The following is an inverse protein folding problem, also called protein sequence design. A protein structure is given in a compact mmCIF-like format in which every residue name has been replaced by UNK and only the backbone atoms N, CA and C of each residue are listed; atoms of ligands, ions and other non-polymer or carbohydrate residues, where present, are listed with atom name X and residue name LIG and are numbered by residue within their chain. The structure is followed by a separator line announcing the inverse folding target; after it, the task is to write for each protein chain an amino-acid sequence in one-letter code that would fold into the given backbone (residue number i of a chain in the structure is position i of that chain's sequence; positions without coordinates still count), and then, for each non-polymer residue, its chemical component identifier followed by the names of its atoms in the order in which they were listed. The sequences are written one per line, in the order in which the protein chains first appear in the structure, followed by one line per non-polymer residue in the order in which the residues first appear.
data_IF_993796850905
#
_entry.id   IF_993796850905
#
_cell.length_a   1.000
_cell.length_b   1.000
_cell.length_c   1.000
_cell.angle_alpha   90.00
_cell.angle_beta   90.00
_cell.angle_gamma   90.00
#
_symmetry.space_group_name_H-M   'P 1'
#
loop_
_entity.id
_entity.type
_entity.pdbx_description
1 polymer ?
#
# COMPACT_ATOMS: atom_id res chain seq x y z
N UNK A 1 -48.51 14.28 -34.72
CA UNK A 1 -47.61 14.93 -33.24
C UNK A 1 -46.00 13.97 -32.82
N UNK A 2 -44.93 15.03 -32.48
CA UNK A 2 -43.60 14.34 -32.62
C UNK A 2 -43.57 13.87 -31.08
N UNK A 3 -42.65 12.76 -30.71
CA UNK A 3 -42.25 12.63 -29.83
C UNK A 3 -41.04 13.45 -29.19
N UNK A 4 -41.45 13.99 -27.75
CA UNK A 4 -40.37 14.46 -27.20
C UNK A 4 -38.83 13.70 -26.84
N UNK A 5 -37.71 14.16 -27.47
CA UNK A 5 -36.34 13.81 -26.96
C UNK A 5 -35.98 13.82 -25.65
N UNK A 6 -35.97 13.10 -24.48
CA UNK A 6 -35.10 12.89 -23.44
C UNK A 6 -33.65 13.85 -23.06
N UNK A 7 -33.41 13.95 -22.12
CA UNK A 7 -31.79 14.99 -22.40
C UNK A 7 -30.36 13.83 -21.61
N UNK A 8 -29.55 13.56 -22.00
CA UNK A 8 -28.60 13.36 -21.90
C UNK A 8 -28.03 12.92 -20.72
N UNK A 9 -28.21 11.42 -19.78
CA UNK A 9 -27.39 11.95 -18.31
C UNK A 9 -25.89 12.27 -18.58
N UNK A 10 -25.83 13.04 -17.59
CA UNK A 10 -24.42 13.50 -16.70
C UNK A 10 -23.75 12.25 -16.75
N UNK A 11 -22.74 12.35 -17.57
CA UNK A 11 -21.35 11.36 -17.27
C UNK A 11 -20.87 11.37 -15.54
N UNK A 12 -21.04 10.90 -15.02
CA UNK A 12 -20.39 10.45 -13.95
C UNK A 12 -18.65 10.98 -13.32
N UNK A 13 -18.68 12.19 -12.45
CA UNK A 13 -17.00 12.52 -12.69
C UNK A 13 -16.79 11.18 -11.51
N UNK A 14 -15.32 10.87 -12.33
CA UNK A 14 -14.64 9.82 -11.62
C UNK A 14 -13.81 10.16 -10.54
N UNK A 15 -14.72 10.07 -9.44
CA UNK A 15 -14.03 10.86 -8.11
C UNK A 15 -13.35 9.06 -8.02
N UNK A 16 -11.87 9.41 -8.15
CA UNK A 16 -10.29 9.08 -7.72
C UNK A 16 -10.32 9.15 -6.36
N UNK A 17 -11.24 9.80 -5.80
CA UNK A 17 -10.95 10.42 -4.18
C UNK A 17 -11.87 9.13 -3.21
N UNK A 18 -12.70 8.52 -3.85
CA UNK A 18 -13.04 7.25 -3.18
C UNK A 18 -12.68 5.69 -3.48
N UNK A 19 -11.34 5.73 -4.93
CA UNK A 19 -10.88 4.78 -5.57
C UNK A 19 -9.58 5.03 -4.10
N UNK A 20 -8.84 6.30 -4.20
CA UNK A 20 -7.84 6.42 -3.19
C UNK A 20 -8.22 5.83 -1.52
N UNK A 21 -9.13 6.41 -1.43
CA UNK A 21 -9.98 6.23 0.38
C UNK A 21 -9.56 4.65 0.78
N UNK A 22 -10.07 4.04 -0.30
CA UNK A 22 -10.43 2.56 -0.45
C UNK A 22 -9.07 2.08 -0.46
N UNK A 23 -7.95 2.13 -1.15
CA UNK A 23 -6.84 1.54 -1.03
C UNK A 23 -5.57 2.09 0.08
N UNK A 24 -6.20 3.12 1.00
CA UNK A 24 -5.55 2.97 2.49
C UNK A 24 -6.65 3.01 3.67
N UNK A 25 -7.45 1.75 3.33
CA UNK A 25 -8.10 1.06 4.31
C UNK A 25 -7.22 -0.11 4.76
N UNK A 26 -6.48 -0.15 5.41
CA UNK A 26 -6.00 -0.78 6.02
C UNK A 26 -6.41 -2.49 6.11
N UNK A 27 -5.62 -3.59 5.34
CA UNK A 27 -6.22 -4.78 6.30
C UNK A 27 -6.57 -4.91 7.46
N UNK A 28 -7.40 -5.02 8.28
CA UNK A 28 -7.55 -5.58 9.48
C UNK A 28 -6.22 -6.43 9.73
N UNK A 29 -5.75 -6.53 10.88
CA UNK A 29 -4.98 -7.46 11.26
C UNK A 29 -6.44 -9.13 11.73
N UNK A 30 -6.30 -9.47 10.65
CA UNK A 30 -6.91 -11.08 10.10
C UNK A 30 -6.23 -11.50 11.87
N UNK A 31 -7.25 -12.01 12.69
CA UNK A 31 -6.61 -12.81 13.83
C UNK A 31 -5.57 -14.09 12.96
N UNK A 32 -4.38 -14.29 13.56
CA UNK A 32 -3.63 -15.29 13.19
C UNK A 32 -4.84 -16.55 12.99
N UNK A 33 -4.54 -16.97 11.52
CA UNK A 33 -5.71 -18.51 11.36
C UNK A 33 -4.17 -19.27 12.47
N UNK A 34 -4.31 -19.63 13.57
CA UNK A 34 -3.64 -20.19 14.53
C UNK A 34 -3.63 -21.99 13.75
N UNK A 35 -2.90 -22.06 12.58
CA UNK A 35 -2.96 -23.10 11.88
C UNK A 35 -2.69 -24.13 13.21
N UNK A 36 -3.97 -25.16 13.52
CA UNK A 36 -3.74 -26.29 14.40
C UNK A 36 -2.22 -27.08 14.82
N UNK A 37 -1.76 -26.64 15.28
CA UNK A 37 0.00 -27.15 15.20
C UNK A 37 -0.02 -28.58 15.44
N UNK A 38 -0.23 -29.93 14.57
CA UNK A 38 0.06 -30.87 14.46
C UNK A 38 1.35 -31.23 15.59
N UNK A 39 1.05 -31.44 16.90
CA UNK A 39 1.51 -31.85 18.08
C UNK A 39 2.72 -32.69 17.79
N UNK A 40 4.03 -32.48 17.84
CA UNK A 40 5.00 -33.57 18.14
C UNK A 40 5.33 -34.46 19.13
N UNK A 41 5.30 -35.66 18.88
CA UNK A 41 5.75 -36.72 20.11
C UNK A 41 6.95 -36.39 20.66
N UNK A 42 7.15 -36.08 21.76
CA UNK A 42 8.65 -34.95 22.33
C UNK A 42 8.94 -33.69 22.64
N UNK A 43 7.74 -33.51 22.24
CA UNK A 43 7.93 -31.86 22.15
C UNK A 43 7.54 -31.59 23.67
N UNK A 44 8.09 -30.35 24.26
CA UNK A 44 7.67 -30.23 25.69
C UNK A 44 6.94 -29.00 25.45
N UNK A 45 5.70 -28.96 26.08
CA UNK A 45 4.73 -28.31 26.68
C UNK A 45 4.61 -27.71 27.94
N UNK A 46 3.33 -26.80 28.49
CA UNK A 46 3.28 -26.19 29.57
C UNK A 46 1.81 -25.66 29.80
N UNK A 47 0.98 -26.37 30.29
CA UNK A 47 -0.25 -27.15 30.62
C UNK A 47 -0.91 -25.49 31.79
N UNK A 48 -1.25 -24.66 31.47
CA UNK A 48 -2.34 -23.54 32.04
C UNK A 48 -1.37 -22.61 32.97
N UNK A 49 -0.67 -22.24 32.14
CA UNK A 49 0.50 -20.77 32.85
C UNK A 49 1.56 -21.70 34.17
N UNK A 50 1.62 -23.18 34.32
CA UNK A 50 2.01 -24.28 35.25
C UNK A 50 3.88 -23.81 34.58
N UNK A 51 4.85 -23.43 35.81
CA UNK A 51 6.07 -24.01 35.60
C UNK A 51 6.59 -25.18 34.97
N UNK A 52 5.20 -26.22 35.47
CA UNK A 52 5.89 -27.46 35.26
C UNK A 52 5.73 -27.58 33.86
N UNK A 53 7.16 -28.16 33.03
CA UNK A 53 7.49 -28.52 31.77
C UNK A 53 6.82 -30.57 31.52
N UNK A 54 5.78 -30.74 30.53
CA UNK A 54 5.37 -31.90 30.27
C UNK A 54 5.88 -32.14 28.76
N UNK A 55 6.69 -33.39 28.97
CA UNK A 55 6.65 -33.80 27.32
C UNK A 55 5.53 -34.41 26.64
N UNK A 56 5.74 -34.42 25.59
CA UNK A 56 4.74 -35.36 24.73
C UNK A 56 4.66 -36.54 24.38
N UNK A 57 3.66 -37.05 25.09
CA UNK A 57 4.31 -38.69 25.01
C UNK A 57 3.58 -39.50 23.99
N UNK A 58 2.23 -39.12 23.47
CA UNK A 58 1.72 -39.51 22.38
C UNK A 58 0.43 -38.82 22.00
N UNK A 59 0.17 -38.40 20.54
CA UNK A 59 -1.19 -37.80 20.17
C UNK A 59 -2.13 -38.58 19.82
N UNK A 60 -3.69 -38.29 20.23
CA UNK A 60 -4.87 -39.58 20.16
C UNK A 60 -4.99 -39.21 18.30
N UNK A 61 -5.70 -40.30 17.90
CA UNK A 61 -6.28 -40.63 16.43
C UNK A 61 -6.98 -39.38 16.22
N UNK A 62 -7.41 -38.43 16.99
CA UNK A 62 -8.07 -37.66 16.99
C UNK A 62 -7.59 -36.36 16.59
N UNK A 63 -6.25 -36.66 16.76
CA UNK A 63 -5.30 -34.89 16.56
C UNK A 63 -5.72 -33.77 17.03
N UNK A 64 -6.98 -33.89 18.33
CA UNK A 64 -6.99 -32.79 19.15
C UNK A 64 -7.18 -33.01 20.95
N UNK A 65 -6.36 -34.52 21.05
CA UNK A 65 -6.05 -34.52 22.44
C UNK A 65 -4.21 -35.50 22.82
N UNK A 66 -3.47 -35.30 23.55
CA UNK A 66 -2.44 -35.61 23.75
C UNK A 66 -2.40 -36.48 25.04
N UNK A 67 -1.26 -37.16 25.23
CA UNK A 67 -1.04 -37.68 26.08
C UNK A 67 0.39 -36.51 26.59
N UNK A 68 0.77 -36.49 28.45
CA UNK A 68 1.80 -35.77 28.67
C UNK A 68 2.56 -36.63 29.65
N UNK A 69 4.09 -36.85 29.78
CA UNK A 69 4.23 -37.13 31.18
C UNK A 69 5.76 -36.19 31.69
N UNK A 70 6.10 -36.25 32.40
CA UNK A 70 7.25 -35.88 33.10
C UNK A 70 8.26 -36.71 33.13
N UNK A 71 9.78 -36.29 32.51
CA UNK A 71 10.90 -36.93 32.24
C UNK A 71 11.40 -37.07 33.76
N UNK A 72 11.34 -38.43 34.27
CA UNK A 72 12.45 -38.49 35.37
C UNK A 72 11.47 -38.64 36.69
N UNK A 73 9.61 -38.55 36.65
CA UNK A 73 8.72 -39.14 37.27
C UNK A 73 7.83 -39.94 36.90
N UNK A 74 7.06 -40.76 37.25
CA UNK A 74 5.78 -41.29 37.08
C UNK A 74 4.71 -40.56 36.71
N UNK A 75 4.49 -39.04 36.73
CA UNK A 75 3.87 -38.44 36.49
C UNK A 75 3.24 -38.29 34.98
N UNK A 76 1.89 -39.07 34.98
CA UNK A 76 1.12 -38.51 33.53
C UNK A 76 0.24 -38.22 33.38
N UNK A 77 -0.31 -37.26 32.17
CA UNK A 77 -1.89 -37.32 32.02
C UNK A 77 -1.95 -37.19 31.07
N UNK A 78 -3.21 -38.03 30.89
CA UNK A 78 -3.91 -38.77 29.56
C UNK A 78 -4.58 -37.23 29.02
N UNK A 79 -5.16 -37.65 27.69
CA UNK A 79 -6.28 -36.35 27.45
C UNK A 79 -6.25 -34.95 27.77
N UNK A 80 -5.45 -34.53 27.25
CA UNK A 80 -5.23 -33.23 27.75
C UNK A 80 -5.00 -32.34 26.07
N UNK A 81 -6.03 -31.22 25.65
CA UNK A 81 -6.54 -30.79 25.07
C UNK A 81 -5.13 -29.91 24.60
N UNK A 82 -5.10 -29.84 23.14
CA UNK A 82 -4.19 -29.05 22.56
C UNK A 82 -4.10 -27.78 22.66
N UNK A 83 -5.70 -27.60 22.85
CA UNK A 83 -5.77 -25.71 23.06
C UNK A 83 -5.43 -25.28 24.20
N UNK A 84 -5.48 -26.10 25.51
CA UNK A 84 -4.59 -25.63 26.67
C UNK A 84 -3.01 -25.73 26.83
N UNK A 85 -2.16 -26.23 25.55
CA UNK A 85 -0.76 -26.41 25.80
C UNK A 85 -0.35 -25.29 25.23
N UNK A 86 1.37 -24.90 25.88
CA UNK A 86 1.67 -23.77 25.47
C UNK A 86 2.96 -24.17 25.13
N UNK A 87 3.30 -24.58 23.61
CA UNK A 87 4.86 -24.95 23.44
C UNK A 87 5.93 -24.05 23.82
N UNK A 88 7.05 -25.05 24.90
CA UNK A 88 7.66 -23.82 25.55
C UNK A 88 8.98 -23.55 24.07
N UNK A 89 9.31 -24.76 23.30
CA UNK A 89 10.42 -24.17 22.28
C UNK A 89 9.95 -24.24 20.76
N UNK A 90 8.16 -23.19 20.96
CA UNK A 90 8.52 -23.00 19.07
C UNK A 90 8.91 -21.84 18.99
N UNK A 91 9.92 -22.29 18.11
CA UNK A 91 10.58 -20.84 17.28
C UNK A 91 9.68 -20.04 16.79
N UNK A 92 10.13 -18.59 17.37
CA UNK A 92 8.95 -17.60 16.77
C UNK A 92 9.10 -17.63 15.56
N UNK A 93 7.99 -17.30 15.06
CA UNK A 93 7.73 -17.03 14.04
C UNK A 93 8.54 -15.87 12.87
N UNK A 94 8.98 -16.16 11.76
CA UNK A 94 10.34 -15.71 11.13
C UNK A 94 9.37 -14.36 10.76
N UNK A 95 9.95 -13.37 10.96
CA UNK A 95 9.23 -12.53 10.51
C UNK A 95 8.98 -12.51 8.77
N UNK A 96 8.87 -11.51 8.26
CA UNK A 96 8.24 -11.96 6.84
C UNK A 96 9.71 -11.40 6.38
N UNK A 97 10.30 -11.33 5.62
CA UNK A 97 11.39 -9.95 5.26
C UNK A 97 10.20 -8.97 4.84
N UNK A 98 11.12 -7.45 4.70
CA UNK A 98 10.25 -6.68 3.94
C UNK A 98 10.48 -6.61 2.62
N UNK A 99 9.12 -6.32 1.59
CA UNK A 99 9.67 -6.39 0.24
C UNK A 99 10.45 -5.53 -0.57
N UNK A 100 11.48 -6.42 -0.96
CA UNK A 100 12.29 -5.29 -2.33
C UNK A 100 11.75 -3.90 -2.53
N UNK A 101 12.74 -2.76 -1.81
CA UNK A 101 12.41 -1.34 -2.78
C UNK A 101 11.97 -1.88 -4.13
N UNK A 102 10.97 -1.00 -4.82
CA UNK A 102 10.87 -0.83 -6.28
C UNK A 102 12.19 -0.62 -6.65
N UNK A 103 12.81 -1.22 -7.72
CA UNK A 103 14.08 -0.80 -8.37
C UNK A 103 12.97 0.17 -9.90
N UNK A 104 13.45 1.40 -9.56
CA UNK A 104 13.06 2.52 -10.79
C UNK A 104 14.27 2.65 -11.57
N UNK A 105 13.63 2.61 -12.67
CA UNK A 105 14.94 3.82 -13.76
C UNK A 105 15.03 4.78 -13.89
N UNK A 106 16.15 5.58 -13.53
CA UNK A 106 16.47 6.97 -13.43
C UNK A 106 16.35 7.59 -14.82
N UNK A 107 17.00 7.15 -15.94
CA UNK A 107 16.45 7.05 -17.30
C UNK A 107 15.28 7.48 -17.93
N UNK A 108 14.42 6.39 -17.51
CA UNK A 108 12.80 6.38 -17.79
C UNK A 108 12.27 7.39 -16.83
N UNK A 109 11.95 7.81 -15.87
CA UNK A 109 12.04 8.81 -14.80
C UNK A 109 12.37 9.97 -15.49
N UNK A 110 13.33 10.56 -16.25
CA UNK A 110 13.65 11.43 -16.54
C UNK A 110 13.30 12.06 -18.13
N UNK A 111 13.04 11.24 -18.76
CA UNK A 111 12.64 10.81 -20.03
C UNK A 111 11.31 11.71 -20.02
N UNK A 112 10.37 10.81 -19.59
CA UNK A 112 8.73 10.93 -18.31
C UNK A 112 8.68 12.20 -17.96
N UNK A 113 9.43 12.86 -17.54
CA UNK A 113 9.65 14.61 -17.01
C UNK A 113 9.49 15.49 -18.01
N UNK A 114 10.46 15.31 -19.24
CA UNK A 114 11.01 15.89 -19.97
C UNK A 114 9.68 15.62 -20.98
N UNK A 115 9.06 14.73 -21.36
CA UNK A 115 8.14 14.59 -22.20
C UNK A 115 6.81 15.40 -21.55
N UNK A 116 6.57 15.00 -20.16
CA UNK A 116 5.06 15.90 -19.31
C UNK A 116 5.52 17.41 -19.63
N UNK A 117 6.93 18.17 -19.54
CA UNK A 117 7.38 19.20 -19.36
C UNK A 117 6.74 19.81 -20.86
N UNK A 118 7.30 19.60 -21.72
CA UNK A 118 7.25 19.64 -23.28
C UNK A 118 5.49 19.85 -23.45
N UNK A 119 4.73 18.86 -23.34
CA UNK A 119 3.48 18.88 -23.61
C UNK A 119 2.68 19.66 -22.75
N UNK A 120 3.19 20.14 -21.66
CA UNK A 120 2.45 20.68 -20.45
C UNK A 120 3.06 22.37 -21.15
N UNK A 121 4.07 22.63 -21.37
CA UNK A 121 4.42 24.00 -22.01
C UNK A 121 3.18 24.36 -23.14
N UNK A 122 3.81 23.58 -24.54
CA UNK A 122 2.85 23.78 -25.71
C UNK A 122 1.55 23.78 -25.52
N UNK A 123 0.80 23.29 -24.61
CA UNK A 123 -0.34 23.00 -24.44
C UNK A 123 -0.88 24.70 -23.31
N UNK A 124 -0.32 25.09 -22.62
CA UNK A 124 -0.51 26.25 -21.93
C UNK A 124 0.24 27.75 -22.60
N UNK A 125 0.78 27.84 -23.47
CA UNK A 125 1.38 28.26 -24.36
C UNK A 125 -0.28 28.68 -25.41
N UNK A 126 -0.25 27.30 -25.56
CA UNK A 126 -1.24 27.62 -26.51
C UNK A 126 -2.76 28.44 -25.96
N UNK A 127 -3.09 27.85 -25.35
CA UNK A 127 -4.35 28.57 -24.33
C UNK A 127 -3.87 30.07 -24.16
N UNK A 128 -2.71 30.40 -23.57
CA UNK A 128 -2.59 32.01 -23.39
C UNK A 128 -2.24 32.41 -24.99
N UNK A 129 -1.88 31.99 -25.72
CA UNK A 129 -2.02 32.59 -26.83
C UNK A 129 -3.89 33.07 -27.30
N UNK A 130 -4.86 31.97 -27.28
CA UNK A 130 -5.93 32.08 -27.32
C UNK A 130 -6.71 33.29 -26.42
N UNK A 131 -6.38 32.74 -25.27
CA UNK A 131 -6.83 34.45 -24.34
C UNK A 131 -6.33 35.58 -24.70
N UNK A 132 -5.23 36.02 -24.91
CA UNK A 132 -4.47 37.12 -25.50
C UNK A 132 -5.10 37.66 -26.26
N UNK A 133 -5.90 36.60 -28.03
CA UNK A 133 -6.60 37.46 -29.13
C UNK A 133 -8.05 37.65 -28.08
N UNK A 134 -8.36 37.08 -27.55
CA UNK A 134 -9.66 37.58 -26.52
C UNK A 134 -9.45 38.65 -25.80
N UNK A 135 -8.69 38.87 -25.16
CA UNK A 135 -7.84 39.81 -24.26
C UNK A 135 -7.78 41.27 -25.15
N UNK A 136 -7.04 41.42 -26.25
CA UNK A 136 -6.88 41.78 -27.63
C UNK A 136 -8.13 42.79 -28.05
N UNK A 137 -8.95 41.39 -28.36
CA UNK A 137 -10.60 41.89 -28.96
C UNK A 137 -11.24 42.80 -27.71
N UNK A 138 -10.86 42.74 -26.80
CA UNK A 138 -11.72 43.10 -25.57
C UNK A 138 -11.36 44.96 -25.13
N UNK A 139 -10.51 45.13 -25.70
CA UNK A 139 -9.56 46.54 -25.81
C UNK A 139 -8.61 46.69 -24.17
N UNK A 140 -8.16 45.08 -23.45
CA UNK A 140 -7.34 45.37 -21.83
C UNK A 140 -5.75 45.71 -22.49
N UNK A 141 -5.48 46.23 -21.35
CA UNK A 141 -3.98 46.72 -21.40
C UNK A 141 -3.47 45.64 -21.98
N UNK A 142 -2.13 46.23 -23.08
CA UNK A 142 -1.18 45.28 -23.17
C UNK A 142 -0.07 45.21 -22.19
N UNK A 143 0.13 45.80 -20.80
CA UNK A 143 0.62 45.39 -19.95
C UNK A 143 -0.15 44.41 -18.95
N UNK A 144 -1.38 44.26 -19.12
CA UNK A 144 -1.61 43.17 -18.33
C UNK A 144 -1.94 41.82 -19.38
N UNK A 145 -1.78 41.79 -20.41
CA UNK A 145 -1.40 40.61 -21.48
C UNK A 145 -0.18 40.01 -21.62
N UNK A 146 0.68 41.31 -21.20
CA UNK A 146 2.09 40.71 -21.49
C UNK A 146 2.41 39.71 -19.94
N UNK A 147 2.14 40.07 -18.97
CA UNK A 147 2.06 39.49 -17.99
C UNK A 147 1.94 38.11 -18.08
N UNK A 148 0.67 37.53 -19.11
CA UNK A 148 0.35 36.24 -19.44
C UNK A 148 1.74 35.63 -20.00
N UNK A 149 2.71 36.58 -20.49
CA UNK A 149 3.92 35.77 -20.92
C UNK A 149 4.71 35.57 -19.96
N UNK A 150 4.73 36.44 -19.22
CA UNK A 150 6.03 36.22 -18.11
C UNK A 150 5.48 34.86 -16.97
N UNK A 151 3.72 34.86 -16.80
CA UNK A 151 3.16 33.33 -15.92
C UNK A 151 3.66 32.20 -16.98
N UNK A 152 4.12 32.30 -18.28
CA UNK A 152 4.22 30.89 -18.89
C UNK A 152 5.74 30.97 -18.54
N UNK A 153 6.58 32.11 -18.24
CA UNK A 153 8.00 31.84 -17.92
C UNK A 153 8.69 31.65 -16.49
N UNK A 154 7.30 31.78 -15.35
CA UNK A 154 7.59 31.95 -14.30
C UNK A 154 6.96 30.02 -14.27
N UNK A 155 6.31 29.54 -15.61
CA UNK A 155 5.83 28.13 -15.23
C UNK A 155 7.11 27.26 -15.47
N UNK A 156 7.63 27.69 -16.50
CA UNK A 156 8.76 27.57 -17.22
C UNK A 156 10.45 26.68 -15.68
N UNK A 157 10.43 28.12 -15.52
CA UNK A 157 11.47 27.97 -14.91
C UNK A 157 10.99 27.55 -13.01
N UNK A 158 9.74 26.92 -12.56
CA UNK A 158 9.60 26.37 -11.38
C UNK A 158 9.68 25.37 -11.79
N UNK A 159 8.79 24.92 -13.00
CA UNK A 159 9.07 23.56 -13.77
C UNK A 159 10.51 22.52 -13.26
N UNK A 160 11.67 23.73 -14.04
CA UNK A 160 13.03 23.34 -14.38
C UNK A 160 13.18 22.95 -12.84
N UNK A 161 13.06 24.03 -11.78
CA UNK A 161 13.47 23.64 -10.41
C UNK A 161 13.11 22.05 -9.63
N UNK A 162 11.39 21.87 -10.10
CA UNK A 162 10.96 20.49 -9.78
C UNK A 162 11.78 19.32 -10.60
N UNK A 163 12.05 19.70 -12.08
CA UNK A 163 12.89 18.82 -12.77
C UNK A 163 14.18 18.21 -11.84
N UNK A 164 14.87 19.26 -11.25
CA UNK A 164 16.72 19.28 -11.35
C UNK A 164 16.43 18.97 -9.35
N UNK A 165 15.32 19.30 -8.87
CA UNK A 165 14.81 18.18 -7.15
C UNK A 165 14.50 16.71 -7.43
N UNK A 166 13.63 16.60 -8.71
CA UNK A 166 13.48 15.47 -9.06
C UNK A 166 14.99 14.42 -8.94
N UNK A 167 16.20 14.98 -9.91
CA UNK A 167 16.72 14.75 -10.72
C UNK A 167 18.00 14.38 -9.24
N UNK A 168 18.03 14.99 -8.38
CA UNK A 168 18.86 14.84 -7.46
C UNK A 168 18.55 13.90 -6.44
N UNK A 169 17.60 13.52 -6.41
CA UNK A 169 16.59 12.09 -5.68
C UNK A 169 17.06 11.18 -6.26
N UNK A 170 17.01 10.84 -7.56
CA UNK A 170 16.83 10.02 -8.65
C UNK A 170 18.97 9.36 -8.41
N UNK A 171 19.91 10.37 -8.24
CA UNK A 171 21.39 10.36 -7.98
C UNK A 171 21.90 9.39 -6.59
N UNK A 172 20.67 10.00 -5.23
CA UNK A 172 21.02 9.42 -4.41
C UNK A 172 20.82 7.78 -3.82
#
# INVERSE_FOLDING_TARGET
MAPKRKPPKKVGQLNFADELAQAVVKPEPNKSAETERTPTVGERVTVDSGKTIWTILGVSYSGKEVSLYIPGTNLERFRVQISDLTFVDSPAPVKPKAPPKPKYDAAEVRERIESIHQSAIEHLSGEIAVLKKYLNSKGVSLDAIQELDNFVMDVQDRWGVAAEAIDATLEE
#
